data_IF_763994898767
#
_entry.id   IF_763994898767
#
_cell.length_a   1.000
_cell.length_b   1.000
_cell.length_c   1.000
_cell.angle_alpha   90.00
_cell.angle_beta   90.00
_cell.angle_gamma   90.00
#
_symmetry.space_group_name_H-M   'P 1'
#
loop_
_entity.id
_entity.type
_entity.pdbx_description
1 polymer ?
#
# COMPACT_ATOMS: atom_id res chain seq x y z
N UNK A 1 14.88 19.63 14.92
CA UNK A 1 15.62 18.35 15.16
C UNK A 1 14.24 16.98 14.61
N UNK A 2 13.50 17.03 15.40
CA UNK A 2 12.25 15.96 14.73
C UNK A 2 11.40 15.92 13.39
N UNK A 3 11.77 17.00 13.26
CA UNK A 3 10.77 17.46 11.49
C UNK A 3 11.73 17.13 10.67
N UNK A 4 13.24 17.42 10.99
CA UNK A 4 14.15 17.08 9.81
C UNK A 4 14.27 15.71 9.51
N UNK A 5 14.41 15.19 10.62
CA UNK A 5 14.58 13.53 10.42
C UNK A 5 13.46 13.19 9.60
N UNK A 6 12.24 13.33 10.01
CA UNK A 6 10.75 13.26 9.79
C UNK A 6 10.65 13.25 8.10
N UNK A 7 10.84 14.40 7.70
CA UNK A 7 11.67 15.09 6.26
C UNK A 7 12.22 14.13 5.29
N UNK A 8 13.63 13.48 6.06
CA UNK A 8 14.61 13.02 5.43
C UNK A 8 14.43 11.38 5.17
N UNK A 9 13.27 10.80 6.50
CA UNK A 9 12.70 9.14 6.41
C UNK A 9 11.83 9.69 5.11
N UNK A 10 10.65 10.54 5.07
CA UNK A 10 9.78 10.82 3.85
C UNK A 10 10.59 10.73 2.32
N UNK A 11 11.65 11.37 2.29
CA UNK A 11 12.27 11.41 0.70
C UNK A 11 13.04 10.27 0.72
N UNK A 12 13.60 9.48 1.80
CA UNK A 12 14.04 8.30 1.44
C UNK A 12 12.76 7.37 1.22
N UNK A 13 11.84 7.26 1.99
CA UNK A 13 10.61 6.99 1.24
C UNK A 13 10.43 6.97 -0.17
N UNK A 14 10.15 8.22 -1.09
CA UNK A 14 9.69 8.82 -1.98
C UNK A 14 11.40 8.36 -2.90
N UNK A 15 12.20 8.25 -3.00
CA UNK A 15 13.29 7.71 -3.53
C UNK A 15 13.35 5.83 -3.41
N UNK A 16 13.19 5.63 -2.75
CA UNK A 16 12.62 4.15 -2.40
C UNK A 16 11.42 3.53 -3.56
N UNK A 17 10.24 4.48 -3.26
CA UNK A 17 9.17 3.86 -3.94
C UNK A 17 9.47 4.51 -5.70
N UNK A 18 9.53 5.59 -6.03
CA UNK A 18 10.23 5.83 -7.26
C UNK A 18 11.01 4.55 -8.11
N UNK A 19 12.28 3.81 -7.42
CA UNK A 19 13.04 2.95 -7.63
C UNK A 19 12.39 1.75 -7.80
N UNK A 20 11.67 1.28 -6.68
CA UNK A 20 10.80 0.15 -6.72
C UNK A 20 9.56 -0.15 -7.59
N UNK A 21 8.64 0.86 -7.89
CA UNK A 21 7.88 1.10 -8.51
C UNK A 21 7.25 1.97 -9.86
N UNK A 22 8.70 1.84 -10.53
CA UNK A 22 8.60 2.66 -11.49
C UNK A 22 8.39 2.33 -12.81
N UNK A 23 7.80 0.65 -12.48
CA UNK A 23 6.75 0.54 -14.32
C UNK A 23 5.50 0.05 -13.43
N UNK A 24 4.85 0.36 -12.36
CA UNK A 24 3.05 0.37 -11.72
C UNK A 24 1.94 0.79 -12.13
N UNK A 25 1.07 0.86 -12.74
CA UNK A 25 0.19 1.79 -12.90
C UNK A 25 -0.33 2.34 -11.65
N UNK A 26 -0.36 2.18 -10.68
CA UNK A 26 -1.00 2.70 -9.42
C UNK A 26 0.38 3.81 -9.08
N UNK A 27 0.50 4.91 -9.28
CA UNK A 27 1.13 6.22 -8.75
C UNK A 27 0.41 7.22 -7.83
N UNK A 28 -0.90 6.33 -7.24
CA UNK A 28 -1.25 7.24 -5.82
C UNK A 28 -0.56 7.22 -4.90
N UNK A 29 0.11 6.30 -4.23
CA UNK A 29 1.06 6.23 -2.70
C UNK A 29 2.47 6.81 -3.58
N UNK A 30 2.75 6.80 -4.31
CA UNK A 30 3.98 7.59 -4.66
C UNK A 30 3.51 9.39 -4.67
N UNK A 31 2.94 9.86 -5.37
CA UNK A 31 1.71 10.98 -5.25
C UNK A 31 1.58 11.45 -3.65
N UNK A 32 0.97 10.76 -2.83
CA UNK A 32 0.85 10.71 -1.05
C UNK A 32 2.02 11.32 -0.69
N UNK A 33 3.01 10.11 -1.17
CA UNK A 33 4.37 9.67 -0.03
C UNK A 33 5.04 10.97 -0.60
N UNK A 34 5.05 11.77 -1.92
CA UNK A 34 5.69 13.24 -2.22
C UNK A 34 5.36 14.57 -1.95
N UNK A 35 3.48 14.40 -1.80
CA UNK A 35 2.97 15.61 -1.70
C UNK A 35 3.29 15.59 0.62
N UNK A 36 3.29 14.53 0.90
CA UNK A 36 3.41 14.56 2.84
C UNK A 36 5.17 15.04 2.76
N UNK A 37 6.00 14.40 1.95
CA UNK A 37 7.15 14.79 2.08
C UNK A 37 7.85 16.35 1.85
N UNK A 38 6.81 17.01 0.81
CA UNK A 38 6.84 18.44 0.85
C UNK A 38 6.30 19.11 1.86
N UNK A 39 4.89 18.85 2.29
CA UNK A 39 4.49 19.18 3.56
C UNK A 39 5.65 19.39 4.86
N UNK A 40 6.32 18.43 5.19
CA UNK A 40 7.09 18.21 6.14
C UNK A 40 8.30 18.86 5.82
N UNK A 41 8.90 19.19 4.78
CA UNK A 41 10.35 19.73 4.21
C UNK A 41 9.72 21.05 4.88
N UNK A 42 8.54 21.56 4.58
CA UNK A 42 7.94 23.00 4.63
C UNK A 42 7.51 23.41 5.99
N UNK A 43 7.61 22.37 7.11
CA UNK A 43 7.63 22.40 8.22
C UNK A 43 8.94 22.26 9.11
N UNK A 44 9.90 22.35 8.36
CA UNK A 44 11.36 22.29 8.76
C UNK A 44 11.78 23.30 9.03
N UNK A 45 11.89 24.54 10.48
CA UNK A 45 12.45 25.59 10.65
C UNK A 45 13.02 26.10 10.11
N UNK A 46 14.04 25.85 9.65
CA UNK A 46 15.09 26.66 9.03
C UNK A 46 14.44 26.96 7.38
N UNK A 47 14.00 26.12 6.34
CA UNK A 47 12.74 25.86 5.43
C UNK A 47 11.64 27.20 5.55
N UNK A 48 10.81 27.22 7.14
CA UNK A 48 9.81 27.36 7.32
C UNK A 48 10.26 29.19 7.40
N UNK A 49 10.82 29.56 7.94
CA UNK A 49 11.73 30.77 8.38
C UNK A 49 12.45 31.63 7.04
N UNK A 50 12.69 30.72 6.17
CA UNK A 50 12.90 31.09 4.06
C UNK A 50 11.85 31.05 3.56
N UNK A 51 11.09 30.45 3.52
CA UNK A 51 9.62 30.16 2.84
C UNK A 51 8.77 31.05 3.18
N UNK A 52 8.28 31.21 4.39
CA UNK A 52 7.07 31.95 4.82
C UNK A 52 7.32 33.79 4.26
N UNK A 53 8.34 34.48 4.31
CA UNK A 53 8.69 35.92 4.07
C UNK A 53 8.04 35.95 2.43
N UNK A 54 8.38 35.02 2.01
CA UNK A 54 8.11 34.91 0.53
C UNK A 54 6.77 35.13 0.30
N UNK A 55 5.96 35.01 0.90
CA UNK A 55 4.04 34.56 1.25
C UNK A 55 3.51 35.67 1.82
N UNK A 56 4.94 36.76 2.72
CA UNK A 56 4.45 37.94 3.51
C UNK A 56 4.85 37.97 4.92
N UNK A 57 4.68 36.63 5.28
CA UNK A 57 5.48 36.94 6.63
C UNK A 57 4.47 36.65 7.94
N UNK A 58 3.57 36.37 7.37
CA UNK A 58 2.15 35.99 8.07
C UNK A 58 1.74 34.53 8.38
N UNK A 59 2.72 33.58 8.39
CA UNK A 59 2.51 31.80 8.42
C UNK A 59 1.94 31.47 7.65
N UNK A 60 1.73 31.90 6.46
CA UNK A 60 0.91 31.20 5.32
C UNK A 60 1.74 30.05 4.53
N UNK A 61 2.94 29.68 4.86
CA UNK A 61 3.16 28.65 4.64
C UNK A 61 3.05 27.31 5.87
N UNK A 62 2.20 27.92 7.00
CA UNK A 62 1.88 26.67 7.77
C UNK A 62 0.50 26.44 7.02
N UNK A 63 -0.57 26.87 6.73
CA UNK A 63 -1.75 26.66 5.85
C UNK A 63 -1.22 25.77 4.46
N UNK A 64 0.04 26.53 4.01
CA UNK A 64 0.26 25.79 2.45
C UNK A 64 0.74 24.25 2.98
N UNK A 65 1.54 24.25 3.96
CA UNK A 65 2.08 22.74 4.60
C UNK A 65 0.63 21.71 4.89
N UNK A 66 0.07 22.40 5.99
CA UNK A 66 -1.37 21.61 6.44
C UNK A 66 -2.32 21.18 5.23
N UNK A 67 -2.11 21.93 4.40
CA UNK A 67 -2.98 21.83 3.01
C UNK A 67 -2.26 20.67 2.32
N UNK A 68 -1.23 20.43 2.45
CA UNK A 68 -0.13 19.79 1.17
C UNK A 68 -0.57 18.28 1.89
N UNK A 69 -0.41 18.35 3.08
CA UNK A 69 -0.07 16.92 4.21
C UNK A 69 -1.90 16.66 3.97
N UNK A 70 -2.64 17.44 4.15
CA UNK A 70 -4.47 16.57 4.26
C UNK A 70 -4.71 16.05 2.19
N UNK A 71 -3.67 16.86 1.74
CA UNK A 71 -4.01 16.50 0.35
C UNK A 71 -3.16 14.95 0.23
N UNK A 72 -1.81 14.80 0.64
CA UNK A 72 -1.04 13.53 0.78
C UNK A 72 -1.79 12.96 1.83
N UNK A 73 -2.45 12.31 2.59
CA UNK A 73 -3.21 11.13 3.25
C UNK A 73 -4.41 11.19 2.34
N UNK A 74 -5.02 11.92 1.78
CA UNK A 74 -6.16 11.60 1.03
C UNK A 74 -5.33 10.93 0.28
N UNK A 75 -4.33 11.11 -1.18
CA UNK A 75 -4.09 10.31 -1.88
C UNK A 75 -3.72 8.79 -1.58
N UNK A 76 -3.04 8.94 0.28
CA UNK A 76 -2.51 8.01 0.80
C UNK A 76 -3.77 6.43 0.99
N UNK A 77 -5.32 7.31 1.68
CA UNK A 77 -6.15 6.70 1.87
C UNK A 77 -6.51 6.03 0.15
N UNK A 78 -6.62 6.66 -0.44
CA UNK A 78 -7.21 5.77 -1.74
C UNK A 78 -6.16 5.06 -2.46
N UNK A 79 -5.07 5.32 -2.37
CA UNK A 79 -4.16 4.49 -2.56
C UNK A 79 -3.75 3.10 -1.75
N UNK A 80 -4.55 2.91 -0.80
CA UNK A 80 -4.45 2.09 0.07
C UNK A 80 -5.73 1.35 -0.34
N UNK A 81 -7.07 2.12 0.04
CA UNK A 81 -8.58 1.03 -0.75
C UNK A 81 -7.81 0.83 -1.82
N UNK A 82 -7.00 0.87 -3.11
CA UNK A 82 -7.15 0.56 -4.21
C UNK A 82 -6.62 -0.45 -4.14
N UNK A 83 -5.52 -1.17 -2.94
CA UNK A 83 -5.24 -1.80 -3.09
C UNK A 83 -5.86 -3.23 -2.32
N UNK A 84 -6.57 -2.62 -1.60
CA UNK A 84 -7.49 -3.69 -1.06
C UNK A 84 -8.84 -4.21 -1.74
N UNK A 85 -8.88 -5.70 -1.31
CA UNK A 85 -10.37 -6.29 -2.01
C UNK A 85 -11.70 -5.95 -0.95
N UNK A 86 -11.27 -5.51 0.16
CA UNK A 86 -12.30 -4.90 1.37
C UNK A 86 -12.97 -3.27 1.01
N UNK A 87 -14.25 -2.96 0.75
CA UNK A 87 -14.10 -1.43 0.45
C UNK A 87 -15.57 -1.09 1.00
N UNK A 88 -15.33 -0.67 2.28
CA UNK A 88 -16.39 0.05 3.48
C UNK A 88 -16.92 1.00 3.14
N UNK A 89 -18.15 1.07 3.01
CA UNK A 89 -18.43 2.52 2.55
C UNK A 89 -18.47 3.90 2.99
N UNK A 90 -18.05 3.34 4.99
CA UNK A 90 -17.67 4.33 5.34
C UNK A 90 -16.08 5.03 5.05
N UNK A 91 -15.38 4.22 4.84
CA UNK A 91 -13.95 4.54 4.29
C UNK A 91 -14.21 5.13 3.23
N UNK A 92 -14.77 4.93 1.88
CA UNK A 92 -14.90 5.52 1.01
C UNK A 92 -15.50 7.21 0.91
N UNK A 93 -16.48 7.04 1.88
CA UNK A 93 -17.01 7.81 1.89
C UNK A 93 -16.02 9.51 2.87
N UNK A 94 -15.27 8.78 3.63
CA UNK A 94 -14.52 9.42 4.83
C UNK A 94 -13.15 9.92 3.55
N UNK A 95 -12.12 8.66 2.21
CA UNK A 95 -11.88 9.15 1.51
C UNK A 95 -11.77 9.50 0.14
N UNK A 96 -13.26 10.36 0.37
CA UNK A 96 -13.87 11.16 -0.39
C UNK A 96 -13.10 12.88 -0.66
N UNK A 97 -13.33 12.59 -2.05
CA UNK A 97 -13.18 14.35 -2.58
C UNK A 97 -13.71 15.79 -1.88
N UNK A 98 -15.18 15.08 -1.78
CA UNK A 98 -15.95 16.04 -0.91
C UNK A 98 -15.27 16.54 -0.01
N UNK A 99 -15.21 15.41 0.97
CA UNK A 99 -15.25 15.32 2.51
C UNK A 99 -13.64 16.41 2.75
N UNK A 100 -12.70 15.94 1.86
CA UNK A 100 -11.31 17.16 1.69
C UNK A 100 -11.71 17.99 1.04
N UNK A 101 -12.36 18.65 0.22
CA UNK A 101 -12.69 19.97 0.27
C UNK A 101 -13.53 20.36 0.92
N UNK A 102 -14.45 20.55 1.36
CA UNK A 102 -15.19 20.89 3.45
C UNK A 102 -14.15 21.13 4.13
N UNK A 103 -13.21 20.37 4.39
CA UNK A 103 -11.67 19.91 5.55
C UNK A 103 -10.97 21.04 5.30
N UNK A 104 -10.70 21.27 3.87
CA UNK A 104 -9.87 22.47 3.09
C UNK A 104 -10.28 23.71 3.00
N UNK A 105 -11.46 23.47 2.74
CA UNK A 105 -12.29 25.07 3.04
C UNK A 105 -12.38 25.29 4.09
N UNK A 106 -12.86 24.44 5.30
CA UNK A 106 -13.30 24.88 6.65
C UNK A 106 -11.05 25.06 7.51
N UNK A 107 -10.64 24.71 7.38
CA UNK A 107 -9.37 25.50 7.34
C UNK A 107 -8.90 26.70 7.26
N UNK A 108 -9.29 26.86 5.79
CA UNK A 108 -8.82 28.02 5.12
C UNK A 108 -9.47 28.92 5.30
N UNK A 109 -11.32 29.28 6.12
CA UNK A 109 -11.84 30.00 6.93
C UNK A 109 -11.20 29.78 8.11
N UNK A 110 -11.06 29.19 9.04
CA UNK A 110 -10.56 29.28 10.32
C UNK A 110 -9.36 29.76 10.02
N UNK A 111 -8.25 29.42 9.17
CA UNK A 111 -7.25 30.50 9.37
C UNK A 111 -7.09 31.41 8.97
N UNK A 112 -8.35 32.56 8.34
CA UNK A 112 -8.67 33.72 8.29
C UNK A 112 -9.18 34.51 9.29
N UNK A 113 -9.28 33.89 10.51
CA UNK A 113 -9.91 34.70 11.69
C UNK A 113 -8.83 34.23 12.81
N UNK A 114 -7.65 33.83 12.31
CA UNK A 114 -6.44 33.83 13.09
C UNK A 114 -5.54 35.12 13.18
N UNK A 115 -5.21 35.71 14.59
CA UNK A 115 -4.60 37.10 14.60
C UNK A 115 -2.89 36.39 14.39
N UNK A 116 -2.66 36.24 13.26
CA UNK A 116 -1.55 35.69 12.82
C UNK A 116 0.11 36.32 13.30
N UNK A 117 0.06 37.57 13.69
CA UNK A 117 1.08 38.31 13.77
C UNK A 117 2.06 38.01 12.59
N UNK A 118 3.83 37.64 13.29
CA UNK A 118 5.07 37.96 12.39
C UNK A 118 5.03 36.29 12.22
N UNK A 119 6.13 36.15 11.23
CA UNK A 119 6.50 34.66 11.05
C UNK A 119 6.89 33.56 12.31
N UNK A 120 6.56 32.69 12.81
CA UNK A 120 7.10 32.05 14.12
C UNK A 120 6.93 30.30 13.53
N UNK A 121 8.02 29.85 14.25
CA UNK A 121 8.21 28.11 13.86
C UNK A 121 7.57 27.53 15.03
N UNK A 122 6.60 28.38 15.78
CA UNK A 122 5.85 27.55 16.94
C UNK A 122 4.66 27.75 16.92
N UNK A 123 4.01 28.05 15.66
CA UNK A 123 2.52 28.24 15.54
C UNK A 123 1.96 28.29 16.59
N UNK A 124 1.72 26.30 17.14
CA UNK A 124 0.59 26.16 17.70
C UNK A 124 0.80 26.94 19.18
N UNK A 125 2.46 26.95 19.78
CA UNK A 125 2.72 27.09 21.14
C UNK A 125 2.32 28.56 21.39
N UNK A 126 2.85 29.35 20.15
CA UNK A 126 2.40 30.72 20.38
C UNK A 126 1.17 31.29 20.30
N UNK A 127 0.02 31.05 19.18
CA UNK A 127 -0.98 31.37 18.82
C UNK A 127 -2.07 30.05 19.40
N UNK A 128 -1.52 29.11 19.97
CA UNK A 128 -2.83 27.91 20.35
C UNK A 128 -4.26 28.43 21.35
N UNK A 129 -3.52 29.44 22.21
CA UNK A 129 -4.47 29.98 23.16
C UNK A 129 -5.51 30.70 22.07
N UNK A 130 -5.73 30.88 21.30
CA UNK A 130 -6.35 31.58 20.58
C UNK A 130 -7.94 30.60 19.89
N UNK A 131 -9.16 30.48 20.22
CA UNK A 131 -10.18 30.21 19.84
C UNK A 131 -9.86 29.84 18.28
N UNK A 132 -9.45 30.54 17.59
CA UNK A 132 -10.27 30.35 15.65
C UNK A 132 -8.47 29.43 15.66
N UNK A 133 -7.40 29.52 16.39
CA UNK A 133 -5.91 28.60 15.98
C UNK A 133 -6.70 27.13 16.34
N UNK A 134 -6.98 26.67 17.57
CA UNK A 134 -7.52 25.72 18.04
C UNK A 134 -8.65 25.12 17.12
N UNK A 135 -9.87 26.11 16.61
CA UNK A 135 -10.42 25.51 15.75
C UNK A 135 -9.60 24.64 14.45
N UNK A 136 -8.90 25.38 13.78
CA UNK A 136 -7.93 25.58 12.79
C UNK A 136 -7.50 23.75 12.97
N UNK A 137 -6.58 24.01 13.69
CA UNK A 137 -5.75 22.79 14.37
C UNK A 137 -6.69 21.84 14.75
N UNK A 138 -7.67 21.64 14.76
CA UNK A 138 -8.70 20.82 15.53
C UNK A 138 -9.60 20.49 14.39
N UNK A 139 -10.09 20.99 13.27
CA UNK A 139 -10.11 20.98 12.21
C UNK A 139 -9.27 19.67 11.72
N UNK A 140 -8.07 20.43 10.91
CA UNK A 140 -6.72 19.79 10.29
C UNK A 140 -7.00 18.33 11.02
N UNK A 141 -6.09 17.88 12.30
CA UNK A 141 -5.94 16.68 13.45
C UNK A 141 -7.23 15.96 12.86
N UNK A 142 -8.11 16.56 13.00
CA UNK A 142 -9.47 15.24 12.79
C UNK A 142 -9.49 15.26 11.36
N UNK A 143 -9.41 15.58 10.51
CA UNK A 143 -9.00 15.55 9.03
C UNK A 143 -8.42 13.93 9.08
N UNK A 144 -7.40 14.31 9.27
CA UNK A 144 -5.88 13.63 9.22
C UNK A 144 -6.22 12.60 10.51
N UNK A 145 -6.67 12.32 11.48
CA UNK A 145 -7.39 11.52 12.12
C UNK A 145 -8.53 10.55 11.99
N UNK A 146 -9.33 10.84 11.40
CA UNK A 146 -10.65 10.18 10.24
C UNK A 146 -9.42 9.23 9.53
N UNK A 147 -8.82 9.81 9.13
CA UNK A 147 -8.08 8.94 7.57
C UNK A 147 -7.41 8.00 7.81
N UNK A 148 -6.27 8.60 8.63
CA UNK A 148 -5.63 7.71 9.52
C UNK A 148 -6.11 6.57 10.27
N UNK A 149 -6.91 6.59 10.73
CA UNK A 149 -7.99 5.75 11.38
C UNK A 149 -8.87 4.43 10.49
N UNK A 150 -9.33 4.93 9.64
CA UNK A 150 -9.82 4.39 8.33
C UNK A 150 -8.79 3.48 7.42
N UNK A 151 -7.64 4.29 7.33
CA UNK A 151 -6.13 3.43 7.13
C UNK A 151 -5.51 1.83 8.35
N UNK A 152 -6.16 2.36 9.73
CA UNK A 152 -5.66 1.24 10.97
C UNK A 152 -6.62 0.23 10.27
N UNK A 153 -7.92 0.37 10.33
CA UNK A 153 -8.89 -0.66 10.16
C UNK A 153 -8.51 -1.41 9.30
N UNK A 154 -7.89 -0.61 7.95
CA UNK A 154 -8.06 -1.77 6.60
C UNK A 154 -6.39 -2.53 6.82
N UNK A 155 -5.24 -1.78 7.59
CA UNK A 155 -3.83 -2.36 8.20
C UNK A 155 -4.27 -3.68 8.80
N UNK A 156 -5.24 -3.50 10.26
CA UNK A 156 -5.48 -4.31 11.43
C UNK A 156 -5.81 -5.48 10.38
N UNK A 157 -6.85 -5.66 9.39
CA UNK A 157 -7.56 -6.61 9.24
C UNK A 157 -6.77 -7.72 8.10
N UNK A 158 -5.80 -6.53 6.93
CA UNK A 158 -5.03 -6.85 6.25
C UNK A 158 -3.69 -7.85 7.07
N UNK A 159 -3.30 -7.68 8.18
CA UNK A 159 -2.65 -8.29 9.12
C UNK A 159 -3.34 -10.07 9.82
N UNK A 160 -4.27 -9.63 9.81
CA UNK A 160 -5.34 -10.71 10.13
C UNK A 160 -5.51 -11.78 9.01
N UNK A 161 -5.77 -11.23 7.86
CA UNK A 161 -5.75 -12.41 6.30
C UNK A 161 -4.31 -12.26 6.20
N UNK A 162 -3.30 -11.85 6.56
CA UNK A 162 -1.83 -11.90 5.78
C UNK A 162 -1.07 -12.91 6.82
N UNK A 163 -0.75 -14.23 5.92
CA UNK A 163 -0.16 -15.31 6.27
C UNK A 163 1.81 -15.08 5.94
N UNK A 164 2.25 -15.79 6.61
CA UNK A 164 3.51 -15.69 6.50
C UNK A 164 4.45 -14.24 6.33
N UNK A 165 5.46 -14.22 5.40
CA UNK A 165 6.03 -13.19 5.22
C UNK A 165 5.51 -11.51 5.30
N UNK A 166 4.23 -11.43 4.72
CA UNK A 166 3.29 -10.79 4.45
C UNK A 166 2.59 -9.91 5.44
N UNK A 167 3.20 -10.58 6.65
CA UNK A 167 2.32 -9.93 8.03
C UNK A 167 3.40 -8.67 8.11
N UNK A 168 4.51 -8.79 7.95
CA UNK A 168 5.23 -7.76 8.45
C UNK A 168 5.07 -6.15 8.08
N UNK A 169 4.83 -5.43 6.74
CA UNK A 169 4.03 -4.71 6.09
C UNK A 169 2.77 -4.36 6.80
N UNK A 170 2.19 -5.54 6.91
CA UNK A 170 0.68 -4.60 7.68
C UNK A 170 0.78 -4.89 8.82
N UNK A 171 2.12 -5.53 9.73
CA UNK A 171 1.88 -5.05 10.89
C UNK A 171 2.91 -3.59 11.67
N UNK A 172 3.78 -3.35 10.20
CA UNK A 172 4.17 -2.03 10.62
C UNK A 172 2.73 -0.95 10.31
N UNK A 173 2.14 -0.71 8.92
CA UNK A 173 1.41 -0.03 9.18
C UNK A 173 0.13 0.06 9.92
N UNK A 174 -0.42 -1.07 10.81
CA UNK A 174 -1.08 -1.55 11.66
C UNK A 174 -0.52 -0.64 13.04
N UNK A 175 0.71 -0.73 13.36
CA UNK A 175 1.59 0.14 14.42
C UNK A 175 1.85 1.65 14.24
N UNK A 176 2.01 2.00 13.21
CA UNK A 176 2.22 2.94 12.86
C UNK A 176 0.92 4.21 12.51
N UNK A 177 -0.60 3.49 11.87
CA UNK A 177 -1.66 3.92 12.22
C UNK A 177 -2.02 4.40 13.36
N UNK A 178 -1.76 3.20 14.50
CA UNK A 178 -2.02 3.53 15.46
C UNK A 178 -1.33 4.22 16.47
N UNK A 179 -0.18 4.58 16.05
CA UNK A 179 0.47 5.90 16.94
C UNK A 179 -0.09 7.14 16.18
N UNK A 180 -0.30 7.07 14.94
CA UNK A 180 -1.00 8.29 14.09
C UNK A 180 -2.35 8.23 14.81
N UNK A 181 -3.50 7.52 14.94
CA UNK A 181 -4.32 7.98 15.29
C UNK A 181 -3.97 8.46 17.21
N UNK A 182 -2.98 7.91 18.36
CA UNK A 182 -2.61 8.18 19.13
C UNK A 182 -2.17 10.18 19.19
N UNK A 183 -1.85 10.32 17.99
CA UNK A 183 -1.25 11.11 17.80
C UNK A 183 -1.64 12.58 17.67
N UNK A 184 -3.13 12.06 16.63
CA UNK A 184 -3.78 12.82 16.33
C UNK A 184 -5.28 13.18 17.86
N UNK A 185 -5.29 12.45 18.08
CA UNK A 185 -5.94 12.49 20.11
C UNK A 185 -4.89 13.58 20.66
N UNK A 186 -3.66 13.16 20.96
CA UNK A 186 -2.99 13.89 21.81
C UNK A 186 -2.88 15.19 21.56
N UNK A 187 -2.75 15.45 20.00
CA UNK A 187 -3.11 17.01 19.52
C UNK A 187 -4.32 17.75 19.89
N UNK A 188 -5.33 17.45 19.37
CA UNK A 188 -6.56 17.42 20.22
C UNK A 188 -7.17 17.61 21.77
N UNK A 189 -6.09 16.98 22.32
CA UNK A 189 -6.46 17.11 24.29
C UNK A 189 -5.54 18.24 24.27
N UNK A 190 -4.82 18.51 23.36
CA UNK A 190 -3.80 20.05 23.52
C UNK A 190 -4.21 21.06 23.10
N UNK A 191 -5.11 20.80 22.40
CA UNK A 191 -5.65 22.22 21.81
C UNK A 191 -6.80 22.50 23.00
N UNK A 192 -7.52 21.50 22.77
CA UNK A 192 -8.52 21.94 24.21
C UNK A 192 -7.76 22.29 25.68
N UNK A 193 -7.08 21.79 25.84
CA UNK A 193 -6.40 22.36 26.71
C UNK A 193 -5.82 23.68 26.77
N UNK A 194 -5.08 24.23 26.03
CA UNK A 194 -4.61 25.32 25.72
C UNK A 194 -5.59 26.42 25.98
N UNK A 195 -7.02 26.20 25.08
CA UNK A 195 -8.06 27.01 24.92
C UNK A 195 -8.64 27.46 26.43
N UNK A 196 -8.73 26.08 27.36
CA UNK A 196 -9.45 26.13 28.39
C UNK A 196 -8.66 26.53 29.77
N UNK A 197 -7.27 27.03 28.93
CA UNK A 197 -6.11 27.53 30.09
C UNK A 197 -5.76 26.35 31.36
N UNK A 198 -5.85 25.10 30.87
CA UNK A 198 -5.35 23.60 31.43
C UNK A 198 -4.35 23.76 31.25
N UNK A 199 -3.03 24.74 31.11
CA UNK A 199 -1.52 24.80 30.64
C UNK A 199 -0.62 23.52 31.33
N UNK A 200 -0.75 23.46 32.75
CA UNK A 200 -0.41 21.49 32.83
C UNK A 200 -0.80 20.39 32.48
N UNK A 201 -1.99 20.60 31.65
CA UNK A 201 -2.58 19.06 31.16
C UNK A 201 -1.70 19.16 29.75
N UNK A 202 -1.63 20.30 29.38
CA UNK A 202 -1.13 20.67 27.71
C UNK A 202 0.56 20.70 27.82
N UNK A 203 1.19 20.51 28.52
CA UNK A 203 2.74 20.30 28.96
C UNK A 203 2.94 19.01 29.39
N UNK A 204 2.13 18.27 29.70
CA UNK A 204 2.24 16.48 30.42
C UNK A 204 2.07 15.88 29.33
N UNK A 205 1.01 16.20 27.85
CA UNK A 205 1.01 15.91 26.61
C UNK A 205 2.26 15.89 25.71
N UNK A 206 2.47 17.29 25.94
CA UNK A 206 3.28 18.06 24.60
C UNK A 206 4.71 16.67 24.98
N UNK A 207 5.12 15.82 25.54
CA UNK A 207 6.60 15.62 25.29
C UNK A 207 6.17 14.13 24.09
N UNK A 208 4.95 13.77 24.97
CA UNK A 208 3.96 12.50 24.08
C UNK A 208 4.26 13.06 22.49
N UNK A 209 3.55 13.89 21.86
CA UNK A 209 3.81 14.41 20.43
C UNK A 209 4.52 14.43 19.68
N UNK A 210 6.09 14.63 20.27
CA UNK A 210 7.21 14.21 19.51
C UNK A 210 7.63 12.86 19.22
N UNK A 211 7.49 12.03 20.16
CA UNK A 211 7.55 10.43 20.35
C UNK A 211 6.76 9.73 19.38
N UNK A 212 5.33 10.20 19.83
CA UNK A 212 4.11 9.56 18.38
C UNK A 212 4.73 9.99 17.26
N UNK A 213 4.81 11.30 17.00
CA UNK A 213 5.21 11.61 15.57
C UNK A 213 6.39 10.92 14.99
N UNK A 214 7.33 10.64 15.55
CA UNK A 214 8.55 9.99 14.87
C UNK A 214 8.28 8.49 14.72
N UNK A 215 7.25 7.90 15.93
CA UNK A 215 6.89 6.68 15.76
C UNK A 215 5.90 6.59 14.40
N UNK A 216 4.72 7.33 14.31
CA UNK A 216 4.21 7.07 12.91
C UNK A 216 4.54 7.40 11.94
N UNK A 217 5.25 8.20 11.62
CA UNK A 217 6.09 8.37 10.25
C UNK A 217 7.13 7.23 10.14
N UNK A 218 7.87 7.11 11.15
CA UNK A 218 8.63 5.74 11.14
C UNK A 218 8.39 4.36 10.37
N UNK A 219 7.28 4.06 10.97
CA UNK A 219 6.60 3.12 10.87
C UNK A 219 5.76 2.19 9.73
N UNK A 220 4.78 3.91 9.64
CA UNK A 220 4.29 4.15 8.00
C UNK A 220 5.34 3.92 7.02
N UNK A 221 6.45 4.31 7.01
CA UNK A 221 7.83 4.58 5.93
C UNK A 221 8.24 3.19 5.95
N UNK A 222 8.20 2.56 7.43
CA UNK A 222 8.93 1.03 7.03
C UNK A 222 7.65 0.26 6.11
N UNK A 223 6.70 0.15 6.51
CA UNK A 223 5.69 -0.59 6.26
C UNK A 223 5.26 -0.09 4.87
N UNK A 224 5.45 0.82 4.18
CA UNK A 224 5.14 1.13 2.87
C UNK A 224 6.67 0.86 2.16
N UNK A 225 7.47 0.73 2.11
CA UNK A 225 8.84 0.11 1.93
C UNK A 225 9.13 -1.00 2.15
N UNK A 226 8.58 -2.11 2.90
CA UNK A 226 8.44 -3.40 3.32
C UNK A 226 7.64 -3.96 2.40
N UNK A 227 6.73 -3.16 1.71
CA UNK A 227 5.60 -3.93 1.31
C UNK A 227 6.31 -4.55 -0.32
N UNK A 228 6.35 -3.92 -0.68
CA UNK A 228 7.37 -4.31 -2.35
C UNK A 228 8.15 -5.13 -2.03
N UNK A 229 9.21 -4.70 -1.00
CA UNK A 229 10.61 -6.35 -0.94
C UNK A 229 9.81 -6.93 -0.18
N UNK A 230 9.18 -7.56 0.38
CA UNK A 230 8.34 -8.76 0.97
C UNK A 230 7.94 -9.26 -0.54
N UNK A 231 6.81 -8.65 -1.39
CA UNK A 231 6.58 -9.31 -2.45
C UNK A 231 7.57 -9.53 -3.82
N UNK A 232 8.59 -9.02 -4.02
CA UNK A 232 9.75 -9.11 -4.80
C UNK A 232 10.83 -10.68 -4.13
N UNK A 233 10.68 -10.05 -2.67
CA UNK A 233 11.34 -11.66 -2.18
C UNK A 233 10.62 -12.69 -2.20
N UNK A 234 9.59 -12.53 -2.23
CA UNK A 234 8.60 -13.69 -2.50
C UNK A 234 8.44 -14.49 -4.22
N UNK A 235 8.67 -13.60 -5.31
CA UNK A 235 8.13 -13.96 -6.48
C UNK A 235 9.68 -14.62 -6.64
N UNK A 236 11.06 -14.29 -6.19
CA UNK A 236 12.38 -14.37 -6.12
C UNK A 236 12.05 -16.01 -5.64
N UNK A 237 11.68 -16.32 -4.49
CA UNK A 237 11.70 -17.46 -3.46
C UNK A 237 10.77 -18.21 -4.14
N UNK A 238 10.30 -17.96 -4.68
CA UNK A 238 8.98 -18.79 -5.56
C UNK A 238 9.33 -19.26 -6.76
N UNK A 239 10.16 -18.17 -7.62
CA UNK A 239 10.78 -18.38 -9.05
C UNK A 239 11.87 -19.61 -8.52
N UNK A 240 12.54 -19.26 -7.37
CA UNK A 240 13.79 -20.34 -7.54
C UNK A 240 12.92 -21.67 -7.10
N UNK A 241 11.92 -21.71 -6.15
CA UNK A 241 11.66 -22.96 -5.68
C UNK A 241 10.88 -23.94 -7.11
N UNK A 242 10.07 -22.82 -7.89
CA UNK A 242 9.40 -23.72 -9.38
C UNK A 242 11.03 -24.20 -10.23
N UNK A 243 11.98 -23.69 -10.17
CA UNK A 243 13.14 -24.22 -10.78
C UNK A 243 13.22 -25.21 -10.10
N UNK A 244 13.95 -25.18 -8.90
CA UNK A 244 14.39 -26.41 -8.06
C UNK A 244 13.05 -27.43 -8.28
N UNK A 245 11.95 -27.44 -8.49
CA UNK A 245 11.05 -28.26 -8.13
C UNK A 245 11.31 -28.88 -9.85
N UNK A 246 11.51 -28.34 -10.86
CA UNK A 246 11.69 -28.34 -12.28
C UNK A 246 13.02 -29.59 -12.50
N UNK A 247 14.21 -28.99 -11.77
CA UNK A 247 15.28 -29.86 -11.54
C UNK A 247 15.37 -30.39 -10.91
N UNK A 248 14.49 -31.37 -10.18
CA UNK A 248 14.28 -32.18 -9.46
C UNK A 248 13.71 -33.66 -10.14
N UNK A 249 12.64 -32.99 -11.10
CA UNK A 249 11.80 -33.88 -11.84
C UNK A 249 12.36 -33.87 -13.41
N UNK A 250 13.51 -33.81 -13.63
CA UNK A 250 14.60 -33.39 -14.82
C UNK A 250 14.50 -35.17 -15.35
N UNK A 251 15.38 -35.85 -14.03
CA UNK A 251 15.77 -37.10 -14.24
C UNK A 251 14.32 -37.71 -14.30
N UNK A 252 13.18 -37.71 -13.80
CA UNK A 252 11.94 -38.55 -14.62
C UNK A 252 11.81 -37.86 -15.49
N UNK A 253 11.49 -36.95 -16.40
CA UNK A 253 11.27 -36.82 -17.46
C UNK A 253 11.76 -36.78 -18.72
N UNK A 254 13.70 -36.99 -18.38
CA UNK A 254 14.23 -37.84 -19.25
C UNK A 254 13.96 -39.62 -19.61
N UNK A 255 13.76 -39.95 -18.50
CA UNK A 255 13.67 -41.37 -18.51
C UNK A 255 11.69 -41.68 -19.11
N UNK A 256 10.88 -40.61 -18.80
CA UNK A 256 9.39 -40.56 -19.53
C UNK A 256 9.68 -40.46 -20.80
N UNK A 257 10.55 -39.49 -21.45
CA UNK A 257 10.90 -38.85 -22.85
C UNK A 257 11.56 -39.88 -23.63
N UNK A 258 12.35 -40.92 -22.94
CA UNK A 258 13.11 -41.40 -23.39
C UNK A 258 11.92 -43.11 -24.26
N UNK A 259 11.13 -43.52 -23.03
CA UNK A 259 10.23 -44.09 -23.68
C UNK A 259 8.75 -43.68 -24.51
N UNK A 260 8.79 -41.95 -24.20
CA UNK A 260 7.62 -41.84 -25.26
C UNK A 260 8.36 -40.67 -25.92
N UNK A 261 9.45 -41.05 -27.15
CA UNK A 261 10.14 -39.82 -28.19
C UNK A 261 9.11 -38.59 -28.58
N UNK A 262 7.86 -38.65 -28.70
CA UNK A 262 6.32 -38.05 -29.24
C UNK A 262 6.15 -36.74 -28.25
N UNK A 263 7.27 -35.67 -28.96
CA UNK A 263 6.49 -34.20 -28.78
C UNK A 263 7.70 -33.17 -29.04
N UNK A 264 8.99 -33.70 -28.75
CA UNK A 264 10.08 -33.13 -28.11
C UNK A 264 10.70 -32.21 -29.72
N UNK A 265 10.25 -31.92 -30.43
CA UNK A 265 10.18 -31.05 -31.77
C UNK A 265 9.08 -29.78 -32.08
N UNK A 266 8.05 -29.83 -31.42
CA UNK A 266 7.48 -28.45 -31.56
C UNK A 266 7.92 -27.24 -30.33
N UNK A 267 8.19 -26.52 -30.91
CA UNK A 267 8.93 -25.13 -31.03
C UNK A 267 9.85 -24.76 -30.20
N UNK A 268 11.39 -24.18 -31.02
CA UNK A 268 12.63 -23.76 -29.79
C UNK A 268 11.75 -22.36 -29.79
N UNK A 269 10.65 -21.66 -29.97
CA UNK A 269 10.35 -20.29 -29.29
C UNK A 269 9.39 -20.45 -28.17
N UNK A 270 9.31 -21.35 -28.09
CA UNK A 270 8.77 -21.64 -26.04
C UNK A 270 9.69 -22.09 -25.26
N UNK A 271 10.86 -22.32 -25.82
CA UNK A 271 12.51 -22.17 -24.80
C UNK A 271 12.85 -21.09 -24.60
N UNK A 272 12.20 -19.81 -23.78
CA UNK A 272 12.57 -18.90 -23.05
C UNK A 272 13.02 -19.61 -21.32
N UNK A 273 14.64 -19.53 -21.40
CA UNK A 273 14.45 -19.86 -19.76
C UNK A 273 14.22 -18.86 -18.66
N UNK A 274 13.47 -17.83 -19.26
CA UNK A 274 12.78 -17.01 -18.73
C UNK A 274 11.33 -17.01 -18.05
N UNK A 275 10.50 -18.33 -18.33
CA UNK A 275 9.62 -19.17 -18.22
C UNK A 275 9.19 -20.42 -17.28
N UNK A 276 10.29 -20.35 -16.00
CA UNK A 276 10.16 -21.66 -15.24
C UNK A 276 8.93 -22.30 -15.22
N UNK A 277 7.44 -21.71 -15.00
CA UNK A 277 6.32 -22.16 -14.98
C UNK A 277 6.24 -22.85 -15.86
N UNK A 278 5.99 -22.22 -17.23
CA UNK A 278 6.33 -23.25 -18.07
C UNK A 278 6.81 -24.34 -18.69
N UNK A 279 8.13 -24.37 -18.29
CA UNK A 279 8.80 -25.35 -18.18
C UNK A 279 8.82 -26.59 -16.97
N UNK A 280 8.03 -26.31 -15.85
CA UNK A 280 7.18 -26.78 -14.96
C UNK A 280 6.04 -27.87 -15.01
N UNK A 281 5.56 -27.22 -15.70
CA UNK A 281 4.09 -27.20 -16.20
C UNK A 281 4.17 -28.36 -17.78
N UNK A 282 4.94 -27.89 -17.96
CA UNK A 282 5.39 -28.85 -19.56
C UNK A 282 6.13 -30.47 -18.92
N UNK A 283 7.08 -31.03 -18.11
CA UNK A 283 7.56 -31.65 -17.17
C UNK A 283 6.25 -32.42 -16.52
N UNK A 284 5.52 -32.31 -15.96
CA UNK A 284 4.36 -32.77 -15.29
C UNK A 284 3.53 -33.31 -16.20
N UNK A 285 2.86 -32.58 -16.98
CA UNK A 285 2.30 -33.44 -18.33
C UNK A 285 2.98 -34.32 -19.33
N UNK A 286 4.06 -34.14 -19.58
CA UNK A 286 4.92 -35.18 -19.75
C UNK A 286 5.16 -36.64 -19.44
N UNK A 287 5.57 -36.30 -17.78
CA UNK A 287 5.40 -37.46 -17.50
C UNK A 287 4.11 -37.92 -17.20
N UNK A 288 3.45 -37.37 -16.91
CA UNK A 288 1.30 -37.96 -16.86
C UNK A 288 1.59 -39.16 -17.95
N UNK A 289 1.56 -37.83 -19.19
CA UNK A 289 1.31 -38.35 -20.62
C UNK A 289 1.98 -40.30 -20.30
N UNK A 290 3.14 -40.69 -20.43
CA UNK A 290 3.79 -41.54 -19.80
C UNK A 290 3.54 -42.18 -19.02
N UNK A 291 2.86 -42.19 -18.17
CA UNK A 291 2.05 -43.28 -16.68
C UNK A 291 0.68 -43.53 -17.03
N UNK A 292 0.42 -42.76 -18.03
CA UNK A 292 -0.94 -42.93 -18.64
C UNK A 292 -1.17 -43.59 -19.73
N UNK A 293 -0.08 -43.82 -20.42
CA UNK A 293 0.01 -44.41 -21.90
C UNK A 293 0.26 -46.66 -21.57
N UNK A 294 -0.42 -47.33 -21.81
CA UNK A 294 -0.98 -48.56 -21.33
C UNK A 294 0.46 -49.09 -22.10
N UNK A 295 1.09 -48.37 -23.30
CA UNK A 295 1.77 -49.46 -24.46
C UNK A 295 2.82 -48.98 -23.83
N UNK A 296 3.53 -48.33 -23.08
CA UNK A 296 5.02 -47.69 -22.62
C UNK A 296 5.19 -48.75 -21.30
N UNK A 297 6.46 -49.52 -20.82
CA UNK A 297 6.27 -49.69 -19.30
C UNK A 297 7.19 -48.35 -18.49
N UNK A 298 6.53 -47.52 -17.68
CA UNK A 298 6.74 -46.77 -17.66
C UNK A 298 6.69 -47.08 -15.65
N UNK A 299 7.32 -47.02 -15.19
CA UNK A 299 6.77 -47.59 -13.19
C UNK A 299 7.68 -46.34 -12.74
N UNK A 300 7.24 -45.74 -12.04
CA UNK A 300 7.55 -44.56 -11.02
C UNK A 300 7.72 -45.56 -9.36
N UNK A 301 8.43 -44.55 -8.33
CA UNK A 301 8.69 -44.85 -6.91
C UNK A 301 7.48 -44.25 -6.31
N UNK A 302 7.44 -44.38 -5.33
CA UNK A 302 6.24 -43.76 -4.62
C UNK A 302 6.73 -42.24 -3.89
N UNK A 303 8.16 -42.08 -3.89
CA UNK A 303 9.08 -40.61 -3.72
C UNK A 303 8.93 -39.85 -5.08
N UNK A 304 8.55 -40.72 -6.17
CA UNK A 304 8.85 -39.65 -7.56
C UNK A 304 7.03 -39.07 -7.47
N UNK A 305 6.44 -40.44 -7.48
CA UNK A 305 5.31 -39.88 -7.49
C UNK A 305 4.65 -38.76 -6.17
N UNK A 306 5.24 -38.59 -5.29
CA UNK A 306 5.28 -37.96 -4.32
C UNK A 306 5.88 -36.08 -4.64
N UNK A 307 6.89 -36.40 -5.31
CA UNK A 307 7.51 -35.31 -6.10
C UNK A 307 6.76 -34.46 -7.23
N UNK A 308 6.02 -35.33 -7.79
CA UNK A 308 5.40 -35.15 -8.97
C UNK A 308 3.83 -34.53 -8.41
N UNK A 309 2.97 -34.65 -7.61
CA UNK A 309 2.01 -34.12 -6.44
C UNK A 309 2.43 -33.03 -6.10
N UNK A 310 3.51 -32.98 -5.31
CA UNK A 310 4.14 -31.56 -4.81
C UNK A 310 4.66 -30.27 -6.06
N UNK A 311 4.96 -31.10 -6.88
CA UNK A 311 5.25 -29.96 -7.82
C UNK A 311 3.26 -29.40 -8.83
N UNK A 312 2.85 -30.61 -9.07
CA UNK A 312 1.21 -30.26 -9.69
C UNK A 312 0.31 -29.25 -8.38
N UNK A 313 0.61 -29.37 -6.92
CA UNK A 313 0.04 -29.02 -6.14
C UNK A 313 0.92 -27.45 -5.90
N UNK A 314 1.55 -27.44 -6.16
CA UNK A 314 2.70 -26.08 -6.56
C UNK A 314 2.05 -25.08 -7.39
N UNK A 315 1.94 -26.04 -8.71
CA UNK A 315 1.57 -24.88 -10.22
C UNK A 315 -0.17 -24.96 -9.72
N UNK A 316 -0.75 -25.57 -9.55
CA UNK A 316 -2.84 -25.24 -9.13
C UNK A 316 -2.73 -24.16 -7.92
N UNK A 317 -1.57 -24.30 -7.32
CA UNK A 317 -1.61 -23.13 -6.14
C UNK A 317 -2.01 -22.17 -6.92
N UNK A 318 -1.11 -22.00 -8.06
CA UNK A 318 -1.43 -20.63 -8.96
C UNK A 318 -2.35 -19.87 -9.98
N UNK A 319 -3.32 -21.28 -10.34
CA UNK A 319 -4.77 -21.42 -11.38
C UNK A 319 -5.39 -20.68 -10.75
N UNK A 320 -5.98 -20.81 -9.31
CA UNK A 320 -6.55 -20.41 -8.40
C UNK A 320 -7.10 -19.35 -8.13
N UNK A 321 -5.73 -18.09 -8.41
CA UNK A 321 -6.00 -16.63 -8.55
C UNK A 321 -5.81 -16.38 -10.12
N UNK A 322 -6.05 -17.12 -11.23
CA UNK A 322 -5.82 -16.88 -12.68
C UNK A 322 -7.36 -17.51 -13.46
N UNK A 323 -8.33 -18.10 -12.80
CA UNK A 323 -9.44 -18.52 -13.28
C UNK A 323 -10.93 -17.72 -12.22
N UNK A 324 -10.83 -16.78 -12.66
CA UNK A 324 -12.93 -16.11 -12.45
C UNK A 324 -13.57 -16.76 -13.95
N UNK A 325 -14.27 -18.08 -13.78
CA UNK A 325 -14.73 -18.10 -14.61
C UNK A 325 -15.82 -17.75 -15.09
N UNK A 326 -16.00 -16.23 -15.32
CA UNK A 326 -17.27 -15.95 -15.55
C UNK A 326 -17.51 -14.77 -16.71
N UNK A 327 -16.38 -15.39 -18.15
CA UNK A 327 -17.21 -14.80 -19.40
C UNK A 327 -17.23 -15.76 -20.02
N UNK A 328 -18.16 -17.16 -20.24
CA UNK A 328 -18.57 -18.35 -21.74
C UNK A 328 -19.86 -18.09 -21.22
N UNK A 329 -20.29 -17.12 -21.40
CA UNK A 329 -22.21 -17.11 -21.96
C UNK A 329 -22.53 -17.58 -22.73
N UNK A 330 -23.12 -18.71 -23.54
CA UNK A 330 -23.58 -19.45 -24.60
C UNK A 330 -23.97 -18.10 -25.52
N UNK A 331 -23.37 -18.16 -26.95
CA UNK A 331 -24.18 -17.26 -27.90
C UNK A 331 -25.20 -18.11 -28.26
N UNK A 332 -26.74 -17.80 -28.01
CA UNK A 332 -27.66 -18.09 -28.66
C UNK A 332 -28.26 -17.11 -29.59
N UNK A 333 -27.89 -18.08 -30.89
CA UNK A 333 -28.75 -17.95 -32.00
C UNK A 333 -29.87 -17.86 -31.88
N UNK A 334 -30.79 -16.71 -32.17
CA UNK A 334 -32.10 -16.18 -32.92
C UNK A 334 -31.75 -15.28 -33.69
N UNK A 335 -32.17 -15.73 -35.01
CA UNK A 335 -32.82 -15.48 -35.99
C UNK A 335 -33.96 -14.70 -36.42
N UNK A 336 -34.41 -13.62 -36.82
CA UNK A 336 -35.34 -13.57 -36.99
C UNK A 336 -35.46 -13.09 -38.20
N UNK A 337 -36.27 -14.06 -38.92
CA UNK A 337 -36.92 -14.56 -40.34
C UNK A 337 -37.75 -13.08 -40.20
N UNK A 338 -37.99 -12.82 -41.55
CA UNK A 338 -39.40 -11.90 -41.81
C UNK A 338 -40.71 -12.99 -41.97
N UNK A 339 -41.78 -12.29 -41.66
CA UNK A 339 -42.98 -12.32 -41.99
C UNK A 339 -44.14 -11.82 -41.15
N UNK A 340 -44.70 -11.00 -41.77
CA UNK A 340 -46.51 -10.79 -42.08
C UNK A 340 -47.69 -11.28 -41.12
N UNK A 341 -47.86 -10.01 -40.41
CA UNK A 341 -49.29 -10.03 -40.73
C UNK A 341 -49.94 -8.92 -39.74
N UNK A 342 -51.25 -8.18 -40.76
CA UNK A 342 -52.37 -7.10 -39.99
C UNK A 342 -51.83 -6.03 -39.30
#
# INVERSE_FOLDING_TARGET
MTQTIVAILLWVLVASLLIVRRKRADRSITYAATTIAVAMTLNVDTVYTAVDPLFGGTNIATLIADTLLMIGLFFLGRGVMHAGEYRPRLVRATVSLPTLLVALVAITVAFMFIDRGHTTTQFMADLGNQPATATYSIINFLYCGIVIAAMLVLAARQYRSARGVQRIPAALLTLGSAFGVALCTAVLVMDVAHVTGQIDLMQAVQPAYSVLSLLTFLFLCAGFTAQPLVRRAQHYARRRQTAALADRLEPLWDRATQVRPGLTHADPLATSEDDPEGLLHRKIVEIRDAMIDGRVAFTTSDDERALLEDAERHLLGNDRSATDPTALAPRSEASPDRRRTS
#
